data_IF_158288569423
#
_entry.id   IF_158288569423
#
_cell.length_a   1.000
_cell.length_b   1.000
_cell.length_c   1.000
_cell.angle_alpha   90.00
_cell.angle_beta   90.00
_cell.angle_gamma   90.00
#
_symmetry.space_group_name_H-M   'P 1'
#
loop_
_entity.id
_entity.type
_entity.pdbx_description
1 polymer ?
#
# COMPACT_ATOMS: atom_id res chain seq x y z
N UNK A 1 4.71 14.04 -19.56
CA UNK A 1 4.18 13.84 -18.52
C UNK A 1 5.02 13.24 -17.13
N UNK A 2 5.34 13.50 -16.88
CA UNK A 2 6.37 12.89 -15.51
C UNK A 2 6.54 14.22 -14.12
N UNK A 3 5.79 15.50 -14.58
CA UNK A 3 6.14 15.91 -13.18
C UNK A 3 4.95 16.39 -12.22
N UNK A 4 3.94 15.94 -12.29
CA UNK A 4 3.09 15.24 -11.24
C UNK A 4 3.65 14.63 -10.34
N UNK A 5 4.34 13.68 -10.09
CA UNK A 5 4.74 12.88 -8.92
C UNK A 5 5.50 13.13 -8.23
N UNK A 6 6.35 13.82 -8.29
CA UNK A 6 7.59 15.06 -7.91
C UNK A 6 7.22 15.42 -6.59
N UNK A 7 5.95 16.00 -6.58
CA UNK A 7 5.52 16.91 -5.46
C UNK A 7 3.82 16.13 -5.07
N UNK A 8 4.00 14.64 -5.21
CA UNK A 8 3.11 14.09 -4.10
C UNK A 8 4.26 13.63 -2.93
N UNK A 9 3.64 13.73 -1.66
CA UNK A 9 4.67 13.65 -0.48
C UNK A 9 5.71 13.01 -0.19
N UNK A 10 6.47 13.10 -0.11
CA UNK A 10 7.64 11.66 0.69
C UNK A 10 6.73 10.50 1.28
N UNK A 11 6.34 9.65 1.11
CA UNK A 11 5.63 8.49 0.52
C UNK A 11 4.37 8.48 -0.01
N UNK A 12 4.11 9.03 -1.00
CA UNK A 12 2.99 8.95 -1.81
C UNK A 12 3.58 8.16 -3.09
N UNK A 13 5.09 8.20 -3.28
CA UNK A 13 5.47 7.53 -4.33
C UNK A 13 5.08 5.93 -4.44
N UNK A 14 5.14 5.09 -3.25
CA UNK A 14 4.94 3.33 -3.22
C UNK A 14 3.24 2.73 -3.56
N UNK A 15 2.73 4.15 -3.21
CA UNK A 15 1.27 3.85 -3.60
C UNK A 15 1.01 4.29 -4.95
N UNK A 16 1.82 4.92 -5.57
CA UNK A 16 1.43 5.04 -7.11
C UNK A 16 1.92 3.93 -8.01
N UNK A 17 3.45 3.75 -7.42
CA UNK A 17 4.00 2.73 -7.60
C UNK A 17 3.65 1.09 -7.81
N UNK A 18 2.64 1.11 -7.22
CA UNK A 18 1.89 -0.80 -6.33
C UNK A 18 0.76 -0.95 -7.84
N UNK A 19 0.22 0.02 -8.33
CA UNK A 19 -0.02 -0.30 -9.88
C UNK A 19 0.51 -0.66 -10.68
N UNK A 20 1.87 0.22 -10.98
CA UNK A 20 3.01 -0.30 -11.95
C UNK A 20 3.16 -1.73 -11.45
N UNK A 21 3.60 -2.09 -10.60
CA UNK A 21 4.30 -3.28 -10.14
C UNK A 21 3.16 -4.54 -10.23
N UNK A 22 1.93 -4.04 -9.69
CA UNK A 22 1.03 -5.61 -9.27
C UNK A 22 0.15 -5.88 -11.43
N UNK A 23 0.28 -4.71 -12.05
CA UNK A 23 -0.49 -4.95 -13.01
C UNK A 23 -1.63 -4.81 -13.13
N UNK A 24 -2.78 -4.22 -14.22
CA UNK A 24 -4.14 -3.96 -13.94
C UNK A 24 -4.90 -4.75 -13.15
N UNK A 25 -5.53 -6.35 -13.39
CA UNK A 25 -6.02 -7.50 -13.13
C UNK A 25 -5.89 -7.47 -11.32
N UNK A 26 -4.59 -6.75 -10.55
CA UNK A 26 -4.36 -6.94 -9.44
C UNK A 26 -4.80 -5.71 -8.65
N UNK A 27 -4.14 -4.58 -9.65
CA UNK A 27 -4.37 -3.17 -9.13
C UNK A 27 -5.78 -3.11 -9.19
N UNK A 28 -7.09 -3.55 -9.60
CA UNK A 28 -8.01 -3.70 -9.60
C UNK A 28 -9.26 -4.04 -8.56
N UNK A 29 -8.68 -5.41 -8.45
CA UNK A 29 -9.04 -6.09 -6.85
C UNK A 29 -8.08 -5.48 -5.54
N UNK A 30 -6.83 -4.56 -6.38
CA UNK A 30 -6.12 -4.38 -4.61
C UNK A 30 -6.58 -2.65 -4.61
N UNK A 31 -6.06 -2.42 -3.34
CA UNK A 31 -6.10 -1.13 -3.44
C UNK A 31 -5.05 -0.85 -2.31
N UNK A 32 -3.60 -0.33 -2.73
CA UNK A 32 -2.72 0.87 -1.82
C UNK A 32 -3.48 1.71 -1.19
N UNK A 33 -3.03 1.56 -0.27
CA UNK A 33 -4.16 2.57 0.72
C UNK A 33 -2.91 3.95 2.33
N UNK A 34 -2.10 3.10 2.11
CA UNK A 34 -1.15 4.04 3.83
C UNK A 34 0.22 3.42 3.29
N UNK A 35 0.98 4.02 3.37
CA UNK A 35 2.73 4.18 3.15
C UNK A 35 2.88 4.59 4.23
N UNK A 36 3.47 3.93 5.72
CA UNK A 36 4.48 4.62 6.49
C UNK A 36 5.82 3.66 6.53
N UNK A 37 6.57 4.36 7.63
CA UNK A 37 8.26 3.88 8.14
C UNK A 37 8.55 2.54 6.89
N UNK A 38 8.48 2.58 5.68
CA UNK A 38 8.85 1.56 4.82
C UNK A 38 7.79 0.56 4.82
N UNK A 39 6.84 0.22 5.12
CA UNK A 39 5.35 -0.71 5.38
C UNK A 39 4.48 0.19 4.28
N UNK A 40 4.17 -0.54 3.17
CA UNK A 40 3.47 -0.47 2.45
C UNK A 40 1.96 -1.28 2.44
N UNK A 41 0.66 -0.67 2.89
CA UNK A 41 -0.56 -1.35 3.28
C UNK A 41 -1.19 -1.93 1.95
N UNK A 42 -1.80 -2.51 1.68
CA UNK A 42 -2.65 -3.00 0.69
C UNK A 42 -3.78 -3.15 1.24
N UNK A 43 -4.77 -3.11 0.68
CA UNK A 43 -6.06 -3.54 0.88
C UNK A 43 -6.42 -4.43 -0.27
N UNK A 44 -6.87 -5.81 0.52
CA UNK A 44 -6.95 -7.25 -0.26
C UNK A 44 -8.60 -7.58 -0.25
N UNK A 45 -9.27 -8.04 -1.22
CA UNK A 45 -10.86 -8.38 -1.26
C UNK A 45 -10.66 -9.59 0.17
N UNK A 46 -9.99 -10.55 -0.22
CA UNK A 46 -10.12 -11.43 0.89
C UNK A 46 -8.80 -12.27 0.90
N UNK A 47 -8.95 -13.50 2.17
CA UNK A 47 -7.74 -14.05 2.56
C UNK A 47 -7.03 -14.77 1.60
N UNK A 48 -8.17 -15.45 0.54
CA UNK A 48 -6.90 -15.96 -0.54
C UNK A 48 -6.25 -15.25 -1.51
N UNK A 49 -6.81 -14.06 -1.82
CA UNK A 49 -6.32 -12.82 -2.23
C UNK A 49 -4.64 -12.52 -1.55
N UNK A 50 -5.19 -12.69 0.17
CA UNK A 50 -3.91 -12.12 0.40
C UNK A 50 -2.52 -13.40 0.74
N UNK A 51 -2.72 -14.60 0.68
CA UNK A 51 -1.93 -15.50 0.36
C UNK A 51 -1.38 -15.50 -0.44
N UNK A 52 -1.98 -15.51 -1.95
CA UNK A 52 -1.28 -15.55 -3.15
C UNK A 52 -0.59 -14.39 -3.70
N UNK A 53 -0.93 -13.34 -3.00
CA UNK A 53 -0.48 -12.26 -2.95
C UNK A 53 1.32 -11.59 -1.74
N UNK A 54 1.03 -12.74 -0.86
CA UNK A 54 1.94 -13.28 -0.12
C UNK A 54 3.11 -13.86 -0.38
N UNK A 55 2.62 -14.22 -1.51
CA UNK A 55 3.76 -15.57 -1.88
C UNK A 55 4.45 -14.54 -2.95
N UNK A 56 3.99 -13.39 -3.83
CA UNK A 56 4.38 -12.26 -5.01
C UNK A 56 5.38 -11.16 -3.88
N UNK A 57 4.83 -11.02 -2.63
CA UNK A 57 5.30 -10.13 -1.62
C UNK A 57 7.06 -9.43 -2.60
N UNK A 58 7.67 -10.58 -1.96
CA UNK A 58 9.34 -10.23 -2.30
C UNK A 58 9.42 -9.64 -3.91
N UNK A 59 8.99 -10.23 -4.76
CA UNK A 59 8.92 -10.01 -6.02
C UNK A 59 8.50 -8.07 -6.57
N UNK A 60 7.53 -8.07 -5.73
CA UNK A 60 6.84 -6.14 -6.05
C UNK A 60 7.62 -5.81 -4.91
N UNK A 61 7.55 -6.11 -4.20
CA UNK A 61 9.20 -5.39 -2.96
C UNK A 61 10.45 -5.11 -4.09
N UNK A 62 10.62 -5.86 -4.41
CA UNK A 62 11.94 -5.67 -5.26
C UNK A 62 11.47 -4.68 -6.57
N UNK A 63 10.47 -4.77 -6.96
CA UNK A 63 9.72 -4.12 -8.40
C UNK A 63 9.72 -2.55 -7.74
N UNK A 64 9.19 -2.60 -6.58
CA UNK A 64 8.81 -1.09 -6.32
C UNK A 64 9.88 0.08 -5.69
N UNK A 65 10.92 -1.19 -5.29
CA UNK A 65 11.81 -0.60 -5.08
C UNK A 65 12.94 -0.21 -5.55
N UNK A 66 12.52 -0.65 -7.19
CA UNK A 66 13.30 0.20 -8.20
C UNK A 66 12.46 1.07 -9.06
N UNK A 67 11.73 1.48 -8.59
CA UNK A 67 10.76 2.52 -9.02
C UNK A 67 10.66 3.54 -8.11
N UNK A 68 10.61 3.45 -6.92
CA UNK A 68 11.20 4.65 -6.05
C UNK A 68 12.03 4.69 -5.47
N UNK A 69 12.77 5.88 -4.91
CA UNK A 69 14.00 5.89 -4.18
C UNK A 69 13.63 5.84 -2.92
N UNK A 70 12.60 5.61 -2.13
CA UNK A 70 12.29 5.30 -0.83
C UNK A 70 12.42 3.62 -0.84
N UNK A 71 13.25 3.17 0.28
CA UNK A 71 13.15 1.92 0.60
C UNK A 71 12.16 1.42 1.15
N UNK A 72 10.96 0.50 0.25
CA UNK A 72 9.60 -0.40 1.15
C UNK A 72 10.31 -1.54 1.81
N UNK A 73 10.70 -1.76 3.06
CA UNK A 73 11.02 -2.50 3.89
C UNK A 73 10.04 -3.83 3.59
N UNK A 74 8.80 -3.64 3.89
CA UNK A 74 7.47 -4.76 3.46
C UNK A 74 6.22 -4.42 3.23
N UNK A 75 5.80 -5.42 2.72
CA UNK A 75 4.12 -5.14 2.26
C UNK A 75 3.31 -5.38 2.89
N UNK A 76 2.08 -5.08 3.63
CA UNK A 76 1.41 -5.51 4.42
C UNK A 76 0.13 -5.67 4.18
N UNK A 77 -0.41 -6.92 3.47
CA UNK A 77 -1.80 -6.82 3.43
C UNK A 77 -3.26 -7.00 4.40
N UNK A 78 -3.87 -5.77 3.96
CA UNK A 78 -5.23 -6.15 4.65
C UNK A 78 -6.38 -6.17 4.60
N UNK A 79 -7.04 -7.06 4.75
CA UNK A 79 -9.08 -7.21 4.33
C UNK A 79 -9.88 -5.84 4.08
N UNK A 80 -10.42 -5.99 3.12
CA UNK A 80 -11.04 -4.62 3.05
C UNK A 80 -11.66 -4.70 4.09
N UNK A 81 -12.47 -3.88 5.34
CA UNK A 81 -12.72 -3.39 5.99
C UNK A 81 -12.28 -3.32 7.53
N UNK A 82 -11.08 -4.06 7.57
CA UNK A 82 -9.70 -3.87 8.78
C UNK A 82 -9.38 -2.55 8.68
N UNK A 83 -8.84 -1.79 7.91
CA UNK A 83 -8.84 -0.86 7.62
C UNK A 83 -9.90 0.63 8.00
N UNK A 84 -10.74 0.09 8.13
CA UNK A 84 -12.23 1.41 8.74
C UNK A 84 -12.24 1.17 9.97
N UNK A 85 -11.78 -0.10 10.59
CA UNK A 85 -11.56 -0.35 12.30
C UNK A 85 -10.45 0.74 12.62
N UNK A 86 -8.96 0.20 11.41
CA UNK A 86 -7.87 0.93 11.87
C UNK A 86 -8.45 2.72 11.85
N UNK A 87 -8.71 3.27 11.22
CA UNK A 87 -9.70 4.22 10.86
C UNK A 87 -9.97 4.99 12.16
N UNK A 88 -10.68 4.17 12.53
CA UNK A 88 -11.85 5.06 13.58
C UNK A 88 -11.25 4.77 15.03
N UNK A 89 -10.55 3.19 15.06
CA UNK A 89 -9.16 3.35 16.65
C UNK A 89 -8.52 5.22 16.49
N UNK A 90 -7.86 5.48 15.25
CA UNK A 90 -7.13 6.72 15.44
C UNK A 90 -8.36 7.93 15.58
N UNK A 91 -9.26 7.62 15.13
CA UNK A 91 -9.78 9.36 15.07
C UNK A 91 -10.81 9.40 16.39
N UNK A 92 -10.79 8.06 17.33
CA UNK A 92 -11.15 7.98 18.58
C UNK A 92 -10.51 8.78 19.75
N UNK A 93 -8.96 9.16 19.31
CA UNK A 93 -7.98 10.05 20.45
C UNK A 93 -8.31 11.43 20.08
N UNK A 94 -8.65 11.65 19.28
CA UNK A 94 -8.88 13.53 19.63
C UNK A 94 -10.42 13.69 20.64
N UNK A 95 -10.59 13.88 21.58
CA UNK A 95 -11.58 14.64 22.46
C UNK A 95 -11.30 13.81 23.80
N UNK A 96 -10.51 14.44 24.16
CA UNK A 96 -10.67 14.54 25.56
C UNK A 96 -9.54 15.84 26.27
N UNK A 97 -9.91 16.64 26.24
CA UNK A 97 -9.44 18.47 27.04
C UNK A 97 -10.64 18.53 27.61
#
# INVERSE_FOLDING_TARGET
>A
MASALRRARAGEGPVLAWPLACGSTVAERTRAVDFAQGVLRVEVPDVGWRKELQSFAPQYLAVINRYVGESVKRIEFILAGQQLADRADKNGRSTRV
#
